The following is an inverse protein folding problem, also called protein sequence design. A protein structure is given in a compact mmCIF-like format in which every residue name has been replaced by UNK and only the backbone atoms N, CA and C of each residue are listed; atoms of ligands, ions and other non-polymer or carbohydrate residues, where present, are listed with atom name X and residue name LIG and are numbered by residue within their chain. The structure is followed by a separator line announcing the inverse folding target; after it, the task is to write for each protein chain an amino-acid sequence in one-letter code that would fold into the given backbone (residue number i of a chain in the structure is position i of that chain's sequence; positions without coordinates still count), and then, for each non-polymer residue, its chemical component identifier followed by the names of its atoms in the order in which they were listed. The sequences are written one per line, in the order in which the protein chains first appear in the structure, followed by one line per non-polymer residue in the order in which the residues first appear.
data_IF_634019751344
#
_entry.id   IF_634019751344
#
_cell.length_a   1.000
_cell.length_b   1.000
_cell.length_c   1.000
_cell.angle_alpha   90.00
_cell.angle_beta   90.00
_cell.angle_gamma   90.00
#
_symmetry.space_group_name_H-M   'P 1'
#
loop_
_entity.id
_entity.type
_entity.pdbx_description
1 polymer ?
#
# COMPACT_ATOMS: atom_id res chain seq x y z
N UNK A 1 41.35 0.97 11.80
CA UNK A 1 39.75 1.05 11.73
C UNK A 1 38.76 -0.19 11.63
N UNK A 2 38.00 -0.79 12.13
CA UNK A 2 37.38 -1.79 11.69
C UNK A 2 36.08 -1.46 10.99
N UNK A 3 36.02 -2.30 10.28
CA UNK A 3 34.64 -2.14 9.09
C UNK A 3 33.64 -3.09 9.16
N UNK A 4 32.35 -3.25 9.14
CA UNK A 4 31.73 -4.34 9.65
C UNK A 4 30.02 -3.72 8.71
N UNK A 5 29.90 -4.64 7.95
CA UNK A 5 28.71 -4.82 7.22
C UNK A 5 27.45 -4.89 7.71
N UNK A 6 26.24 -4.41 8.53
CA UNK A 6 25.19 -4.87 8.73
C UNK A 6 23.97 -4.88 7.74
N UNK A 7 23.19 -5.79 8.52
CA UNK A 7 22.00 -6.05 7.61
C UNK A 7 21.35 -4.99 7.95
N UNK A 8 20.40 -4.39 6.56
CA UNK A 8 19.86 -3.38 6.18
C UNK A 8 18.38 -3.14 6.88
N UNK A 9 17.97 -4.35 7.16
CA UNK A 9 16.82 -5.27 8.51
C UNK A 9 16.99 -4.84 9.56
N UNK A 10 18.23 -4.17 10.15
CA UNK A 10 18.40 -3.76 11.51
C UNK A 10 17.67 -2.65 12.05
N UNK A 11 17.37 -2.84 13.26
CA UNK A 11 16.60 -1.81 13.60
C UNK A 11 17.33 -0.67 14.19
N UNK A 12 17.29 0.11 13.17
CA UNK A 12 17.97 1.56 12.99
C UNK A 12 17.95 2.41 14.20
N UNK A 13 16.77 2.29 15.51
CA UNK A 13 16.64 3.21 17.03
C UNK A 13 17.72 2.08 17.64
N UNK A 14 17.68 0.91 17.37
CA UNK A 14 19.22 0.45 18.16
C UNK A 14 20.20 0.52 17.91
N UNK A 15 20.64 0.93 16.77
CA UNK A 15 22.23 1.19 16.19
C UNK A 15 22.27 2.44 16.57
N UNK A 16 21.32 3.82 16.66
CA UNK A 16 21.71 4.40 17.06
C UNK A 16 21.51 5.03 18.65
N UNK A 17 21.64 4.02 19.48
CA UNK A 17 21.75 3.73 20.66
C UNK A 17 23.16 3.28 20.92
N UNK A 18 23.67 2.60 19.96
CA UNK A 18 25.02 2.48 19.99
C UNK A 18 26.00 3.50 19.37
N UNK A 19 25.91 4.28 18.24
CA UNK A 19 26.29 5.29 18.09
C UNK A 19 25.99 6.56 18.70
N UNK A 20 24.73 6.96 19.70
CA UNK A 20 24.71 7.97 20.39
C UNK A 20 24.58 9.34 19.07
N UNK A 21 23.63 9.66 18.61
CA UNK A 21 23.80 11.02 17.74
C UNK A 21 22.51 11.80 18.60
N UNK A 22 22.77 13.18 17.91
CA UNK A 22 22.34 14.13 18.72
C UNK A 22 20.37 13.54 18.40
N UNK A 23 19.06 13.49 19.31
CA UNK A 23 18.11 13.38 19.09
C UNK A 23 17.20 14.06 17.79
N UNK A 24 17.33 15.44 17.17
CA UNK A 24 17.54 16.02 16.01
C UNK A 24 17.99 15.10 14.86
N UNK A 25 19.35 14.76 15.01
CA UNK A 25 19.82 13.64 14.27
C UNK A 25 19.36 12.85 13.76
N UNK A 26 19.14 11.94 14.53
CA UNK A 26 18.16 10.81 14.69
C UNK A 26 17.06 10.75 14.29
N UNK A 27 16.16 11.58 14.31
CA UNK A 27 14.84 11.80 13.87
C UNK A 27 15.04 12.07 12.21
N UNK A 28 15.79 12.96 11.76
CA UNK A 28 16.31 13.47 10.36
C UNK A 28 16.46 12.16 9.38
N UNK A 29 18.01 11.08 10.26
CA UNK A 29 18.50 9.94 9.71
C UNK A 29 17.46 8.61 9.08
N UNK A 30 15.95 8.97 10.46
CA UNK A 30 15.17 7.69 10.46
C UNK A 30 14.31 7.89 9.62
N UNK A 31 14.39 8.98 8.63
CA UNK A 31 13.58 9.41 7.66
C UNK A 31 14.25 8.67 6.71
N UNK A 32 15.52 8.43 6.34
CA UNK A 32 16.66 7.29 5.56
C UNK A 32 16.79 6.40 5.58
N UNK A 33 16.84 5.66 6.66
CA UNK A 33 16.65 4.22 6.72
C UNK A 33 16.01 3.23 6.64
N UNK A 34 14.90 3.59 5.69
CA UNK A 34 14.18 2.37 4.92
C UNK A 34 13.77 3.02 3.54
N UNK A 35 13.87 2.24 2.93
CA UNK A 35 13.76 2.46 1.11
C UNK A 35 12.18 1.01 0.65
N UNK A 36 11.46 2.57 0.40
CA UNK A 36 10.01 1.82 0.07
C UNK A 36 9.91 1.19 -1.11
N UNK A 37 9.11 0.58 -1.72
CA UNK A 37 9.01 -0.23 -2.80
C UNK A 37 7.61 0.25 -3.51
N UNK A 38 7.41 1.30 -4.49
CA UNK A 38 6.03 1.55 -4.91
C UNK A 38 5.98 1.07 -6.25
N UNK A 39 4.87 -0.32 -6.35
CA UNK A 39 4.84 -0.92 -7.81
C UNK A 39 3.41 0.32 -8.18
N UNK A 40 3.64 0.63 -9.72
CA UNK A 40 3.20 1.41 -10.85
C UNK A 40 2.34 0.76 -11.43
N UNK A 41 1.58 -0.14 -11.86
CA UNK A 41 0.82 -0.97 -12.86
C UNK A 41 0.83 -0.37 -13.99
N UNK A 42 0.25 0.94 -13.87
CA UNK A 42 -0.28 1.90 -15.53
C UNK A 42 0.07 2.84 -15.29
N UNK A 43 1.21 3.30 -15.70
CA UNK A 43 1.83 4.56 -16.08
C UNK A 43 2.15 4.82 -17.68
N UNK A 44 1.84 5.89 -17.96
CA UNK A 44 2.06 6.17 -19.46
C UNK A 44 3.46 6.82 -19.29
N UNK A 45 3.90 6.47 -20.92
CA UNK A 45 5.24 6.51 -21.10
C UNK A 45 5.89 8.04 -20.41
N UNK A 46 4.99 9.38 -21.48
CA UNK A 46 5.57 10.40 -21.01
C UNK A 46 5.41 11.07 -19.38
N UNK A 47 4.61 10.33 -18.37
CA UNK A 47 4.32 10.47 -17.30
C UNK A 47 5.94 9.18 -16.52
N UNK A 48 6.07 8.37 -16.79
CA UNK A 48 7.35 7.43 -16.75
C UNK A 48 8.62 7.99 -16.35
N UNK A 49 8.55 8.99 -17.93
CA UNK A 49 9.79 9.90 -18.24
C UNK A 49 10.07 10.83 -17.06
N UNK A 50 9.08 11.28 -17.04
CA UNK A 50 9.01 12.85 -16.26
C UNK A 50 9.29 12.25 -14.56
N UNK A 51 8.85 11.32 -14.27
CA UNK A 51 8.85 10.37 -13.09
C UNK A 51 10.08 10.59 -12.61
N UNK A 52 10.49 9.59 -13.59
CA UNK A 52 12.29 8.75 -13.47
C UNK A 52 13.12 10.38 -13.58
N UNK A 53 13.10 11.17 -14.57
CA UNK A 53 14.30 12.56 -14.18
C UNK A 53 14.11 13.08 -13.02
N UNK A 54 12.17 13.01 -12.44
CA UNK A 54 12.53 13.85 -11.01
C UNK A 54 12.59 13.04 -9.96
N UNK A 55 12.66 11.55 -10.36
CA UNK A 55 13.07 10.27 -9.14
C UNK A 55 14.45 10.79 -8.62
N UNK A 56 15.83 10.65 -9.92
CA UNK A 56 16.86 10.73 -10.43
C UNK A 56 17.20 11.92 -9.32
N UNK A 57 16.80 13.20 -9.57
CA UNK A 57 16.99 14.33 -9.21
C UNK A 57 16.72 14.77 -7.90
N UNK A 58 15.77 13.55 -6.76
CA UNK A 58 15.74 13.70 -5.13
C UNK A 58 17.11 12.59 -4.76
N UNK A 59 17.65 11.84 -6.11
CA UNK A 59 18.53 10.68 -5.25
C UNK A 59 17.65 9.23 -5.26
N UNK A 60 16.21 9.46 -5.46
CA UNK A 60 15.62 7.69 -5.85
C UNK A 60 15.83 7.16 -6.90
N UNK A 61 15.35 6.37 -7.41
CA UNK A 61 15.14 5.78 -8.17
C UNK A 61 13.55 4.95 -9.01
N UNK A 62 13.48 5.01 -10.19
CA UNK A 62 12.05 4.32 -11.24
C UNK A 62 12.61 3.36 -12.22
N UNK A 63 12.88 2.09 -11.71
CA UNK A 63 12.55 1.17 -12.89
C UNK A 63 11.81 1.13 -13.84
N UNK A 64 11.87 1.33 -15.38
CA UNK A 64 11.05 1.35 -16.35
C UNK A 64 11.31 -0.09 -16.96
N UNK A 65 10.80 -0.26 -18.19
CA UNK A 65 10.98 -0.85 -19.46
C UNK A 65 11.98 -0.51 -19.96
N UNK A 66 12.57 -0.87 -20.68
CA UNK A 66 13.83 -0.52 -21.90
C UNK A 66 13.14 0.52 -22.30
N UNK A 67 12.15 0.28 -23.41
CA UNK A 67 11.40 1.17 -24.54
C UNK A 67 10.67 2.11 -23.97
N UNK A 68 10.78 2.33 -22.57
CA UNK A 68 10.36 3.66 -22.07
C UNK A 68 10.65 5.53 -22.74
N UNK A 69 12.04 4.82 -22.77
CA UNK A 69 12.39 5.99 -23.64
C UNK A 69 12.61 6.49 -25.10
N UNK A 70 12.19 5.55 -25.64
CA UNK A 70 11.41 5.56 -27.19
C UNK A 70 10.13 6.38 -27.13
N UNK A 71 9.42 6.52 -26.14
CA UNK A 71 8.35 7.28 -26.32
C UNK A 71 7.16 6.97 -27.00
N UNK A 72 7.11 5.83 -26.95
CA UNK A 72 6.15 4.68 -27.42
C UNK A 72 4.61 4.96 -26.98
N UNK A 73 3.59 5.22 -27.19
CA UNK A 73 2.68 5.20 -25.96
C UNK A 73 1.94 4.13 -25.78
N UNK A 74 2.47 3.37 -25.04
CA UNK A 74 1.89 2.61 -24.07
C UNK A 74 1.65 2.46 -22.57
N UNK A 75 0.62 1.34 -21.92
CA UNK A 75 0.81 2.01 -20.89
C UNK A 75 1.82 0.95 -20.29
N UNK A 76 2.85 1.10 -19.03
CA UNK A 76 4.14 0.88 -18.79
C UNK A 76 3.41 0.24 -17.05
N UNK A 77 4.59 -0.69 -16.83
CA UNK A 77 4.82 -0.92 -15.24
C UNK A 77 6.21 -0.50 -15.07
N UNK A 78 6.19 0.14 -13.85
CA UNK A 78 7.01 0.76 -12.91
C UNK A 78 6.77 0.77 -11.82
N UNK A 79 8.59 0.46 -11.42
CA UNK A 79 8.79 0.47 -9.50
C UNK A 79 9.63 1.39 -8.94
N UNK A 80 8.91 2.46 -7.93
CA UNK A 80 9.83 3.36 -7.72
C UNK A 80 10.56 2.87 -6.58
N UNK A 81 11.87 2.93 -6.40
CA UNK A 81 12.79 2.98 -5.21
C UNK A 81 12.67 4.04 -4.06
N UNK A 82 12.50 4.42 -3.24
CA UNK A 82 12.93 5.88 -2.66
C UNK A 82 12.81 5.91 -0.85
N UNK A 83 13.75 6.37 -0.42
CA UNK A 83 12.94 6.90 1.31
C UNK A 83 12.38 7.51 1.70
N UNK A 84 11.68 7.64 2.82
CA UNK A 84 10.70 8.50 3.30
C UNK A 84 11.15 9.85 3.08
N UNK A 85 12.52 10.29 2.76
CA UNK A 85 13.07 11.42 3.04
C UNK A 85 12.63 12.08 1.44
N UNK A 86 12.90 11.00 0.03
CA UNK A 86 12.92 11.26 -1.01
C UNK A 86 11.46 11.67 -1.45
N UNK A 87 10.93 10.42 -1.41
CA UNK A 87 9.21 10.17 -1.35
C UNK A 87 8.54 12.17 -1.27
N UNK A 88 8.93 12.60 0.22
CA UNK A 88 8.14 14.16 0.49
C UNK A 88 8.86 14.93 -0.70
N UNK A 89 10.11 14.94 -1.15
CA UNK A 89 10.51 16.20 -1.69
C UNK A 89 10.08 15.60 -3.46
N UNK A 90 10.05 14.11 -3.77
CA UNK A 90 9.56 13.77 -5.00
C UNK A 90 7.76 14.22 -5.26
N UNK A 91 6.91 13.98 -4.09
CA UNK A 91 5.77 14.23 -4.17
C UNK A 91 5.40 15.82 -4.73
N UNK A 92 6.40 17.16 -3.98
CA UNK A 92 6.31 18.19 -4.10
C UNK A 92 6.65 18.37 -5.65
N UNK A 93 7.53 17.85 -6.36
CA UNK A 93 7.57 18.13 -7.97
C UNK A 93 6.91 17.56 -8.00
N UNK A 94 5.99 16.11 -8.35
CA UNK A 94 4.76 15.25 -9.00
C UNK A 94 3.39 16.34 -8.80
N UNK A 95 3.68 17.22 -8.14
CA UNK A 95 2.37 17.82 -7.83
C UNK A 95 2.46 18.90 -9.18
N UNK A 96 3.18 19.26 -9.55
CA UNK A 96 3.69 20.36 -10.44
C UNK A 96 3.31 19.60 -11.90
N UNK A 97 3.52 18.58 -12.25
CA UNK A 97 2.72 17.52 -13.62
C UNK A 97 2.00 17.24 -13.57
N UNK A 98 2.06 16.67 -14.93
CA UNK A 98 0.81 16.60 -15.75
C UNK A 98 0.75 14.49 -15.75
N UNK A 99 -0.26 14.52 -16.71
CA UNK A 99 0.05 12.92 -17.06
C UNK A 99 -0.36 11.97 -15.32
N UNK A 100 -1.39 12.48 -14.84
CA UNK A 100 -1.81 11.75 -13.52
C UNK A 100 -0.69 11.54 -12.25
N UNK A 101 0.44 12.10 -12.56
CA UNK A 101 1.13 12.43 -11.46
C UNK A 101 0.80 13.10 -10.45
N UNK A 102 0.01 13.96 -10.46
CA UNK A 102 -0.88 14.45 -9.23
C UNK A 102 -1.58 13.60 -8.63
N UNK A 103 -1.86 12.62 -8.86
CA UNK A 103 -2.36 11.51 -8.03
C UNK A 103 -1.52 10.98 -7.75
N UNK A 104 -0.88 10.36 -8.11
CA UNK A 104 0.83 10.06 -7.15
C UNK A 104 1.38 10.67 -6.03
N UNK A 105 1.37 11.90 -6.43
CA UNK A 105 2.05 12.50 -5.32
C UNK A 105 1.13 13.11 -4.28
N UNK A 106 -0.36 12.67 -4.27
CA UNK A 106 -0.96 12.64 -3.33
C UNK A 106 -0.81 11.29 -2.47
N UNK A 107 -0.79 10.23 -3.44
CA UNK A 107 -0.55 9.29 -2.81
C UNK A 107 1.03 9.41 -1.78
N UNK A 108 1.71 9.55 -2.83
CA UNK A 108 3.46 9.60 -1.45
C UNK A 108 3.89 10.29 -0.50
N UNK A 109 2.46 11.31 -0.29
CA UNK A 109 1.80 11.77 0.78
C UNK A 109 1.60 11.64 1.92
N UNK A 110 0.74 10.60 1.56
CA UNK A 110 -0.14 9.56 2.63
C UNK A 110 0.80 8.97 3.25
N UNK A 111 0.22 8.74 4.36
CA UNK A 111 0.98 7.60 5.61
C UNK A 111 0.76 6.20 5.33
N UNK A 112 1.28 5.42 4.18
CA UNK A 112 0.73 4.26 3.82
C UNK A 112 1.96 3.24 4.48
N UNK A 113 1.27 2.75 5.99
CA UNK A 113 1.21 1.97 6.59
C UNK A 113 1.20 0.60 5.98
N UNK A 114 1.93 -0.46 5.24
CA UNK A 114 1.41 -1.84 5.31
C UNK A 114 1.36 -2.69 6.49
N UNK A 115 0.34 -3.16 6.82
CA UNK A 115 -0.19 -3.35 7.92
C UNK A 115 1.07 -5.14 8.18
N UNK A 116 1.65 -5.11 9.26
CA UNK A 116 2.44 -6.46 9.53
C UNK A 116 2.26 -8.01 9.08
N UNK A 117 0.94 -8.01 9.02
CA UNK A 117 0.19 -9.21 8.73
C UNK A 117 -1.04 -8.56 7.46
N UNK A 118 -2.05 -9.30 7.12
CA UNK A 118 -2.99 -9.34 6.04
C UNK A 118 -3.88 -9.60 7.51
N UNK A 119 -5.11 -8.39 7.56
CA UNK A 119 -6.41 -8.26 8.54
C UNK A 119 -7.38 -9.32 7.55
N UNK A 120 -7.81 -10.72 8.07
CA UNK A 120 -8.57 -11.55 8.11
C UNK A 120 -10.42 -10.45 8.17
N UNK A 121 -11.12 -10.79 7.39
CA UNK A 121 -12.21 -10.31 7.49
C UNK A 121 -13.40 -11.71 7.09
N UNK A 122 -14.28 -12.20 8.06
CA UNK A 122 -14.75 -12.97 8.19
C UNK A 122 -16.58 -12.72 7.55
N UNK A 123 -16.75 -13.12 6.39
CA UNK A 123 -18.24 -12.66 5.79
C UNK A 123 -19.34 -13.61 6.26
N UNK A 124 -20.72 -13.12 7.06
CA UNK A 124 -21.28 -13.57 7.60
C UNK A 124 -22.96 -12.90 6.64
N UNK A 125 -23.32 -13.81 6.03
CA UNK A 125 -24.81 -13.48 5.33
C UNK A 125 -26.30 -13.71 5.66
N UNK A 126 -26.72 -12.85 6.73
CA UNK A 126 -28.08 -12.84 7.05
C UNK A 126 -29.05 -13.28 6.06
N UNK A 127 -29.15 -14.36 5.27
CA UNK A 127 -29.95 -14.88 4.07
C UNK A 127 -30.09 -16.51 3.83
N UNK A 128 -31.48 -16.41 3.26
CA UNK A 128 -31.40 -18.05 2.38
C UNK A 128 -30.68 -18.19 1.35
N UNK A 129 -30.23 -17.00 0.72
CA UNK A 129 -30.05 -17.39 -0.59
C UNK A 129 -28.30 -16.26 -1.30
N UNK A 130 -27.57 -16.53 -0.49
CA UNK A 130 -25.74 -15.77 -0.58
C UNK A 130 -25.45 -16.82 -1.68
N UNK A 131 -24.79 -16.52 -2.29
CA UNK A 131 -23.65 -17.21 -3.48
C UNK A 131 -22.57 -18.33 -2.73
N UNK A 132 -22.46 -18.03 -1.63
CA UNK A 132 -21.41 -18.90 -1.34
C UNK A 132 -22.44 -19.79 0.31
N UNK A 133 -22.61 -20.55 0.44
CA UNK A 133 -23.54 -20.98 1.47
C UNK A 133 -22.23 -21.47 2.85
N UNK A 134 -21.25 -21.49 2.91
CA UNK A 134 -20.70 -21.55 3.75
C UNK A 134 -20.65 -20.39 4.72
N UNK A 135 -21.15 -18.58 4.41
CA UNK A 135 -21.26 -17.92 5.08
C UNK A 135 -22.40 -17.61 5.15
N UNK A 136 -23.78 -18.49 4.80
CA UNK A 136 -25.21 -17.98 5.31
C UNK A 136 -24.83 -18.36 6.84
N UNK A 137 -26.04 -17.35 7.47
CA UNK A 137 -26.18 -16.94 8.89
C UNK A 137 -27.87 -16.88 9.05
N UNK A 138 -28.28 -17.53 10.30
CA UNK A 138 -29.41 -17.38 10.48
C UNK A 138 -29.85 -16.71 11.72
N UNK A 139 -30.43 -16.51 12.59
CA UNK A 139 -30.82 -15.80 13.96
C UNK A 139 -30.76 -16.69 14.86
N UNK A 140 -30.65 -18.40 14.70
CA UNK A 140 -29.93 -18.93 15.63
C UNK A 140 -28.60 -19.60 15.41
N UNK A 141 -27.66 -19.76 14.26
CA UNK A 141 -26.47 -20.09 13.99
C UNK A 141 -25.05 -18.78 13.89
N UNK A 142 -26.51 -17.63 13.71
CA UNK A 142 -25.19 -16.66 13.02
C UNK A 142 -24.22 -15.86 14.08
N UNK A 143 -24.89 -16.21 15.67
CA UNK A 143 -23.61 -15.57 16.64
C UNK A 143 -22.60 -16.83 17.07
N UNK A 144 -22.98 -18.08 16.93
CA UNK A 144 -21.68 -19.27 16.97
C UNK A 144 -20.85 -19.18 15.76
N UNK A 145 -21.37 -19.21 14.89
CA UNK A 145 -20.81 -18.97 13.24
C UNK A 145 -19.65 -17.91 13.51
N UNK A 146 -19.74 -16.95 13.92
CA UNK A 146 -19.45 -15.23 14.12
C UNK A 146 -17.71 -15.44 15.40
N UNK A 147 -18.76 -16.00 16.20
CA UNK A 147 -17.80 -16.65 17.62
C UNK A 147 -16.37 -17.57 16.97
N UNK A 148 -16.92 -18.40 16.10
CA UNK A 148 -15.72 -19.33 15.47
C UNK A 148 -14.94 -18.93 14.46
N UNK A 149 -15.45 -17.81 13.77
CA UNK A 149 -14.70 -16.86 12.88
C UNK A 149 -13.82 -15.96 13.73
N UNK A 150 -14.16 -15.14 14.91
CA UNK A 150 -13.31 -14.61 15.62
C UNK A 150 -12.51 -15.40 15.95
N UNK A 151 -12.61 -16.88 16.64
CA UNK A 151 -11.12 -17.93 17.40
C UNK A 151 -10.63 -18.08 16.31
N UNK A 152 -11.19 -18.42 14.86
CA UNK A 152 -10.39 -19.02 14.19
C UNK A 152 -9.18 -17.82 13.21
N UNK A 153 -9.33 -16.01 13.97
CA UNK A 153 -8.39 -15.20 13.54
C UNK A 153 -8.90 -13.73 12.55
N UNK A 154 -10.51 -14.02 12.76
CA UNK A 154 -10.95 -12.61 11.93
C UNK A 154 -10.99 -11.64 12.83
N UNK A 155 -10.15 -10.68 11.91
CA UNK A 155 -9.97 -8.91 12.84
C UNK A 155 -11.52 -8.23 12.40
N UNK A 156 -11.76 -8.52 11.14
CA UNK A 156 -13.40 -7.84 10.98
C UNK A 156 -14.12 -9.13 10.52
N UNK A 157 -15.54 -8.29 10.91
CA UNK A 157 -17.09 -8.88 10.53
C UNK A 157 -17.71 -8.14 9.50
N UNK A 158 -17.56 -8.95 8.22
CA UNK A 158 -18.62 -8.51 7.33
C UNK A 158 -20.42 -8.65 7.13
N UNK A 159 -21.21 -7.93 7.82
CA UNK A 159 -22.29 -8.63 7.89
C UNK A 159 -23.10 -8.33 6.63
N UNK A 160 -23.84 -9.07 6.06
CA UNK A 160 -24.53 -8.59 4.87
C UNK A 160 -25.72 -9.25 5.09
N UNK A 161 -26.93 -8.37 5.15
CA UNK A 161 -28.60 -8.37 5.21
C UNK A 161 -29.25 -8.62 4.06
N UNK A 162 -27.94 -7.90 2.74
CA UNK A 162 -29.25 -8.07 1.32
C UNK A 162 -28.58 -8.72 0.39
N UNK A 163 -28.56 -9.46 -0.33
CA UNK A 163 -27.99 -10.17 -1.79
C UNK A 163 -27.52 -9.82 -2.59
N UNK A 164 -25.87 -9.14 -2.87
CA UNK A 164 -25.62 -8.38 -4.13
C UNK A 164 -25.30 -9.73 -5.18
N UNK A 165 -25.93 -10.90 -5.36
CA UNK A 165 -25.41 -11.51 -5.89
C UNK A 165 -26.17 -11.18 -7.09
N UNK A 166 -25.32 -11.31 -8.70
CA UNK A 166 -26.26 -11.17 -9.75
C UNK A 166 -28.06 -11.63 -9.74
N UNK A 167 -29.07 -11.01 -10.30
CA UNK A 167 -30.27 -11.56 -10.28
C UNK A 167 -30.77 -11.90 -8.87
N UNK A 168 -30.45 -11.21 -7.44
CA UNK A 168 -31.00 -11.19 -6.36
C UNK A 168 -31.81 -10.05 -6.26
N UNK A 169 -33.25 -10.43 -5.96
CA UNK A 169 -34.20 -9.58 -5.77
C UNK A 169 -34.34 -8.44 -4.19
N UNK A 170 -34.46 -7.43 -4.89
CA UNK A 170 -34.76 -6.22 -4.02
C UNK A 170 -35.93 -6.57 -2.86
N UNK A 171 -35.21 -6.30 -2.00
CA UNK A 171 -35.94 -6.89 -0.27
C UNK A 171 -36.43 -5.38 0.24
N UNK A 172 -36.62 -4.40 -0.58
CA UNK A 172 -36.89 -2.94 0.34
C UNK A 172 -38.38 -2.94 -0.40
N UNK A 173 -39.18 -2.29 0.24
CA UNK A 173 -40.46 -1.58 0.38
C UNK A 173 -40.57 -0.38 -0.98
N UNK A 174 -41.72 -0.71 -1.35
CA UNK A 174 -41.81 0.38 -2.41
C UNK A 174 -42.13 1.71 -1.60
#
# INVERSE_FOLDING_TARGET
MKFYKINNKSDFDQICKAVSPSPAGAKLMRKKSEINFIFIEEIKTPAANILKQDALSVGAELVTHSDTILGRESLNKALLMATNAQLRQLAKKEKLQDFGLKKLAGFLESKFTKPAKPLIMGVANINSDSFNEQSRINTQNGIAKIEAMIEAGAYYIDLGGVSSRPGSEYCGRE
#
